data_IF_394636714566
#
_entry.id   IF_394636714566
#
_cell.length_a   1.000
_cell.length_b   1.000
_cell.length_c   1.000
_cell.angle_alpha   90.00
_cell.angle_beta   90.00
_cell.angle_gamma   90.00
#
_symmetry.space_group_name_H-M   'P 1'
#
loop_
_entity.id
_entity.type
_entity.pdbx_description
1 polymer ?
#
# COMPACT_ATOMS: atom_id res chain seq x y z
N UNK A 1 0.08 11.21 17.51
CA UNK A 1 0.03 12.83 17.22
C UNK A 1 1.39 12.95 17.78
N UNK A 2 1.84 12.77 19.03
CA UNK A 2 3.30 13.31 19.88
C UNK A 2 4.67 12.42 18.55
N UNK A 3 4.29 11.36 18.53
CA UNK A 3 4.90 10.16 18.49
C UNK A 3 5.19 10.26 16.63
N UNK A 4 4.50 11.27 15.96
CA UNK A 4 4.52 11.44 14.10
C UNK A 4 5.86 12.12 13.43
N UNK A 5 6.64 11.36 13.02
CA UNK A 5 7.60 11.79 12.06
C UNK A 5 7.33 12.32 10.49
N UNK A 6 6.35 12.36 10.02
CA UNK A 6 5.82 12.88 9.04
C UNK A 6 4.67 13.72 8.78
N UNK A 7 4.46 14.64 8.28
CA UNK A 7 3.19 15.74 8.31
C UNK A 7 2.08 14.67 7.84
N UNK A 8 2.11 14.20 6.88
CA UNK A 8 1.11 12.83 6.51
C UNK A 8 0.90 11.90 7.76
N UNK A 9 2.08 11.19 8.90
CA UNK A 9 1.33 10.48 9.53
C UNK A 9 0.53 11.18 10.75
N UNK A 10 1.01 13.11 10.57
CA UNK A 10 0.16 13.55 11.61
C UNK A 10 -1.07 14.05 11.41
N UNK A 11 -1.46 14.40 10.28
CA UNK A 11 -2.49 13.82 9.50
C UNK A 11 -3.94 13.37 9.74
N UNK A 12 -2.59 11.86 9.44
CA UNK A 12 -3.49 10.75 9.27
C UNK A 12 -4.17 10.63 11.26
N UNK A 13 -3.21 10.41 12.32
CA UNK A 13 -3.55 10.57 13.49
C UNK A 13 -4.72 11.47 13.67
N UNK A 14 -4.83 12.44 13.11
CA UNK A 14 -5.70 13.57 13.39
C UNK A 14 -7.11 12.78 12.61
N UNK A 15 -7.05 12.60 11.66
CA UNK A 15 -8.28 12.02 10.64
C UNK A 15 -9.00 10.82 11.20
N UNK A 16 -8.50 10.05 12.15
CA UNK A 16 -9.06 8.53 12.88
C UNK A 16 -10.00 9.42 13.96
N UNK A 17 -9.14 10.85 14.86
CA UNK A 17 -10.05 11.10 15.45
C UNK A 17 -11.62 11.79 15.33
N UNK A 18 -12.08 11.79 14.07
CA UNK A 18 -12.92 13.07 13.25
C UNK A 18 -14.42 12.01 13.44
N UNK A 19 -14.66 11.78 13.68
CA UNK A 19 -16.44 10.94 13.35
C UNK A 19 -16.34 10.42 12.20
N UNK A 20 -15.95 10.63 11.57
CA UNK A 20 -16.36 9.71 10.23
C UNK A 20 -16.17 8.69 9.49
N UNK A 21 -15.39 8.04 10.16
CA UNK A 21 -15.05 6.73 10.28
C UNK A 21 -16.53 5.65 10.72
N UNK A 22 -17.09 6.05 11.80
CA UNK A 22 -18.30 5.92 12.70
C UNK A 22 -19.18 6.03 11.65
N UNK A 23 -19.74 7.04 11.31
CA UNK A 23 -20.63 7.51 10.39
C UNK A 23 -20.57 6.21 8.58
N UNK A 24 -19.37 6.48 8.26
CA UNK A 24 -19.34 5.60 7.32
C UNK A 24 -19.17 3.93 7.76
N UNK A 25 -19.00 3.21 8.66
CA UNK A 25 -19.33 1.96 8.89
C UNK A 25 -21.11 1.88 9.40
N UNK A 26 -21.15 2.68 10.35
CA UNK A 26 -22.86 3.21 10.28
C UNK A 26 -24.18 3.34 8.78
N UNK A 27 -23.68 3.80 8.12
CA UNK A 27 -24.33 3.57 6.56
C UNK A 27 -24.08 2.42 6.07
N UNK A 28 -23.21 1.75 6.33
CA UNK A 28 -22.99 0.27 5.57
C UNK A 28 -23.58 -0.36 6.33
N UNK A 29 -23.85 -0.90 7.64
CA UNK A 29 -24.37 -1.25 8.64
C UNK A 29 -25.96 -1.13 8.60
N UNK A 30 -26.48 -0.02 8.12
CA UNK A 30 -28.07 0.24 7.98
C UNK A 30 -28.60 -0.28 6.82
N UNK A 31 -27.42 0.17 5.66
CA UNK A 31 -27.52 -0.63 4.00
C UNK A 31 -27.51 -2.14 3.91
N UNK A 32 -26.58 -2.88 4.91
CA UNK A 32 -26.90 -4.14 4.85
C UNK A 32 -27.61 -4.58 5.40
N UNK A 33 -28.22 -3.92 6.22
CA UNK A 33 -29.38 -4.21 7.49
C UNK A 33 -31.04 -4.61 6.77
N UNK A 34 -30.89 -3.64 5.84
CA UNK A 34 -31.59 -3.30 4.95
C UNK A 34 -31.92 -4.31 4.13
N UNK A 35 -31.20 -4.83 3.32
CA UNK A 35 -30.90 -5.66 2.15
C UNK A 35 -31.61 -6.88 3.21
N UNK A 36 -30.54 -7.60 4.27
CA UNK A 36 -31.50 -8.75 4.93
C UNK A 36 -32.68 -8.63 5.56
N UNK A 37 -33.43 -7.28 5.66
CA UNK A 37 -34.94 -7.50 5.82
C UNK A 37 -35.65 -7.18 4.34
N UNK A 38 -35.67 -6.99 3.34
CA UNK A 38 -35.99 -7.45 2.59
C UNK A 38 -36.00 -8.42 1.98
N UNK A 39 -34.99 -9.44 2.26
CA UNK A 39 -34.77 -10.96 1.43
C UNK A 39 -35.25 -11.49 2.84
N UNK A 40 -35.76 -11.13 4.21
CA UNK A 40 -36.47 -11.60 5.01
C UNK A 40 -38.43 -11.63 4.74
N UNK A 41 -38.18 -10.25 3.85
CA UNK A 41 -39.73 -10.39 3.23
C UNK A 41 -40.17 -11.35 2.34
N UNK A 42 -38.89 -11.54 1.61
CA UNK A 42 -39.67 -12.68 0.53
C UNK A 42 -39.13 -14.30 1.19
N UNK A 43 -38.76 -14.69 2.25
CA UNK A 43 -38.95 -15.57 3.20
C UNK A 43 -40.18 -16.00 3.64
N UNK A 44 -40.72 -14.80 4.24
CA UNK A 44 -42.18 -14.96 5.37
C UNK A 44 -43.21 -14.52 4.04
N UNK A 45 -42.89 -14.13 3.43
CA UNK A 45 -44.46 -13.11 2.87
C UNK A 45 -44.48 -13.82 1.43
N UNK A 46 -43.30 -14.24 0.57
CA UNK A 46 -43.19 -14.57 -1.09
C UNK A 46 -44.64 -15.74 -1.52
N UNK A 47 -45.31 -16.40 -0.71
CA UNK A 47 -46.44 -17.11 -1.41
C UNK A 47 -47.28 -16.20 -1.39
N UNK A 48 -47.26 -14.28 -0.92
CA UNK A 48 -48.31 -13.85 -0.73
C UNK A 48 -48.08 -12.76 -2.12
N UNK A 49 -46.35 -13.08 -2.88
CA UNK A 49 -46.12 -11.82 -3.98
C UNK A 49 -46.13 -12.53 -5.45
N UNK A 50 -46.34 -11.74 -6.39
CA UNK A 50 -46.31 -11.79 -7.50
C UNK A 50 -44.73 -12.20 -7.80
N UNK A 51 -44.54 -13.22 -9.08
CA UNK A 51 -43.19 -14.00 -9.12
C UNK A 51 -42.21 -12.92 -9.43
N UNK A 52 -42.72 -11.58 -10.21
CA UNK A 52 -41.94 -10.99 -10.72
C UNK A 52 -41.64 -9.92 -9.83
N UNK A 53 -42.89 -9.35 -8.54
CA UNK A 53 -41.81 -8.68 -7.77
C UNK A 53 -40.85 -9.01 -6.59
N UNK A 54 -40.92 -10.65 -6.47
CA UNK A 54 -40.22 -11.11 -5.30
C UNK A 54 -38.67 -11.11 -6.44
N UNK A 55 -38.83 -11.36 -8.13
CA UNK A 55 -37.28 -11.36 -8.13
C UNK A 55 -37.13 -9.56 -8.58
N UNK A 56 -37.62 -8.94 -8.64
CA UNK A 56 -37.50 -7.72 -8.46
C UNK A 56 -36.74 -7.32 -6.93
N UNK A 57 -37.29 -7.88 -6.25
CA UNK A 57 -36.25 -7.47 -5.19
C UNK A 57 -35.16 -8.13 -4.71
N UNK A 58 -34.91 -9.39 -5.59
CA UNK A 58 -33.87 -10.10 -5.45
C UNK A 58 -32.70 -9.20 -6.49
N UNK A 59 -32.89 -8.71 -7.23
CA UNK A 59 -32.26 -7.79 -7.93
C UNK A 59 -31.75 -6.21 -7.48
N UNK A 60 -32.24 -5.70 -6.74
CA UNK A 60 -32.17 -4.74 -6.14
C UNK A 60 -31.56 -4.74 -4.87
N UNK A 61 -31.65 -5.97 -4.18
CA UNK A 61 -30.45 -6.60 -2.95
C UNK A 61 -29.33 -6.88 -3.87
N UNK A 62 -28.99 -7.34 -4.77
CA UNK A 62 -28.05 -7.76 -5.85
C UNK A 62 -27.05 -6.45 -6.02
N UNK A 63 -27.84 -5.55 -6.54
CA UNK A 63 -27.68 -4.26 -7.10
C UNK A 63 -26.71 -3.53 -5.64
N UNK A 64 -27.70 -3.82 -4.36
CA UNK A 64 -27.11 -2.98 -3.43
C UNK A 64 -25.27 -3.79 -2.88
N UNK A 65 -25.40 -5.10 -2.76
CA UNK A 65 -24.35 -5.67 -2.06
C UNK A 65 -23.56 -5.73 -2.89
N UNK A 66 -23.49 -5.57 -4.41
CA UNK A 66 -22.39 -5.56 -5.43
C UNK A 66 -21.62 -3.85 -5.12
N UNK A 67 -22.43 -2.89 -5.25
CA UNK A 67 -21.79 -1.15 -4.60
C UNK A 67 -21.50 -1.01 -3.34
N UNK A 68 -21.78 -1.87 -2.22
CA UNK A 68 -21.37 -2.08 -0.87
C UNK A 68 -19.91 -2.29 -1.10
N UNK A 69 -19.89 -4.30 -1.54
CA UNK A 69 -19.01 -4.67 -1.81
C UNK A 69 -17.57 -3.39 -2.61
N UNK A 70 -17.59 -3.25 -3.54
CA UNK A 70 -17.09 -2.18 -4.27
C UNK A 70 -16.60 -0.98 -3.42
N UNK A 71 -17.14 -0.44 -2.62
CA UNK A 71 -16.83 0.10 -1.87
C UNK A 71 -15.85 0.24 -0.47
N UNK A 72 -16.51 -1.07 -0.24
CA UNK A 72 -15.57 -1.27 1.31
C UNK A 72 -14.63 -2.17 0.61
N UNK A 73 -14.23 -2.64 -0.56
CA UNK A 73 -12.89 -2.97 -1.17
C UNK A 73 -12.11 -1.84 -1.51
N UNK A 74 -12.40 -0.88 -2.26
CA UNK A 74 -12.01 0.57 -2.45
C UNK A 74 -11.79 1.28 -1.11
N UNK A 75 -12.10 1.11 -0.04
CA UNK A 75 -11.92 2.12 1.36
C UNK A 75 -11.01 0.63 2.34
N UNK A 76 -10.59 -0.58 1.44
CA UNK A 76 -9.67 -1.58 2.23
C UNK A 76 -8.29 -1.02 1.67
N UNK A 77 -8.25 -0.94 0.12
CA UNK A 77 -6.93 -0.70 -0.57
C UNK A 77 -6.84 0.60 -0.51
N UNK A 78 -7.68 1.84 0.15
CA UNK A 78 -6.67 2.92 1.24
C UNK A 78 -6.10 2.90 2.01
N UNK A 79 -6.77 2.10 3.00
CA UNK A 79 -6.09 0.99 4.39
C UNK A 79 -5.13 1.20 3.86
N UNK A 80 -4.89 0.15 3.36
CA UNK A 80 -3.40 -0.53 3.00
C UNK A 80 -2.29 0.36 2.60
N UNK A 81 -2.84 1.48 1.74
CA UNK A 81 -2.09 2.53 1.26
C UNK A 81 -1.42 3.40 2.15
N UNK A 82 -2.35 4.01 3.13
CA UNK A 82 -2.25 4.60 3.96
C UNK A 82 -1.58 3.27 5.15
N UNK A 83 -1.29 3.01 5.62
CA UNK A 83 -0.33 1.74 6.30
C UNK A 83 0.75 2.23 5.34
N UNK A 84 1.49 2.00 4.43
CA UNK A 84 2.50 1.91 3.89
C UNK A 84 2.52 3.27 3.98
N UNK A 85 2.39 4.18 4.04
CA UNK A 85 2.40 5.98 4.51
C UNK A 85 3.06 5.93 5.99
N UNK A 86 2.01 5.11 6.60
CA UNK A 86 2.32 5.31 8.68
C UNK A 86 3.51 4.46 9.16
N UNK A 87 4.09 3.71 8.45
CA UNK A 87 4.78 1.97 8.57
C UNK A 87 6.29 2.46 7.62
N UNK A 88 6.19 3.74 6.73
CA UNK A 88 7.51 3.75 5.54
C UNK A 88 7.40 2.64 4.90
N UNK A 89 7.59 3.93 3.81
CA UNK A 89 8.44 3.05 2.29
C UNK A 89 10.04 2.11 2.76
N UNK A 90 9.89 1.03 2.40
CA UNK A 90 11.14 0.58 3.00
C UNK A 90 12.14 0.68 1.26
N UNK A 91 13.29 1.77 1.06
CA UNK A 91 13.98 1.93 0.03
C UNK A 91 15.03 0.97 0.14
N UNK A 92 15.73 0.30 -0.69
CA UNK A 92 16.65 -0.62 -0.37
C UNK A 92 18.14 -0.49 -1.54
N UNK A 93 18.99 0.03 -0.87
CA UNK A 93 19.89 0.98 -1.83
C UNK A 93 21.37 -0.58 -2.54
N UNK A 94 21.10 -0.69 -3.65
CA UNK A 94 22.17 -1.53 -3.94
C UNK A 94 23.20 -0.81 -4.86
N UNK A 95 24.13 -1.81 -5.50
CA UNK A 95 24.55 -0.93 -6.14
C UNK A 95 26.35 -1.40 -5.69
N UNK A 96 27.77 -1.45 -6.49
CA UNK A 96 29.26 -1.57 -6.38
C UNK A 96 30.00 -0.73 -5.25
N UNK A 97 30.98 -1.53 -4.44
CA UNK A 97 31.73 -0.33 -3.56
C UNK A 97 31.73 0.71 -4.54
N UNK A 98 31.93 1.89 -3.98
CA UNK A 98 32.29 3.51 -4.47
C UNK A 98 31.18 3.91 -5.30
N UNK A 99 29.99 3.02 -5.56
CA UNK A 99 28.68 3.89 -6.44
C UNK A 99 28.23 5.28 -6.09
N UNK A 100 28.74 5.29 -4.92
CA UNK A 100 28.22 6.82 -3.91
C UNK A 100 27.01 6.71 -3.11
N UNK A 101 26.31 5.38 -2.52
CA UNK A 101 25.17 4.86 -1.73
C UNK A 101 25.04 6.00 -0.87
N UNK A 102 26.26 6.16 0.23
CA UNK A 102 26.43 6.78 1.32
C UNK A 102 25.71 8.26 0.44
N UNK A 103 26.65 8.92 -0.46
CA UNK A 103 27.04 10.53 -1.14
C UNK A 103 25.31 10.93 -0.91
N UNK A 104 24.58 9.91 -2.00
CA UNK A 104 22.91 9.92 -2.36
C UNK A 104 22.02 9.97 -1.25
N UNK A 105 22.57 8.76 -0.22
CA UNK A 105 21.52 9.23 1.12
C UNK A 105 21.93 10.56 1.44
N UNK A 106 22.89 10.81 2.25
CA UNK A 106 23.71 11.93 2.74
C UNK A 106 23.01 13.03 2.10
N UNK A 107 23.13 13.13 0.49
CA UNK A 107 22.46 14.43 0.11
C UNK A 107 20.89 14.33 0.18
N UNK A 108 20.24 13.07 0.35
CA UNK A 108 18.37 13.26 0.33
C UNK A 108 18.37 13.49 1.62
N UNK A 109 19.16 13.01 2.65
CA UNK A 109 18.87 13.43 4.61
C UNK A 109 19.28 14.75 4.74
N UNK A 110 19.79 15.92 3.75
CA UNK A 110 20.06 17.24 4.27
C UNK A 110 19.59 18.04 3.22
N UNK A 111 18.70 17.56 2.40
CA UNK A 111 17.81 18.60 1.93
C UNK A 111 16.13 18.31 2.13
N UNK A 112 15.86 17.03 2.57
CA UNK A 112 14.77 16.40 3.48
C UNK A 112 15.33 16.45 5.09
N UNK A 113 14.26 17.12 5.38
CA UNK A 113 15.07 17.72 7.30
C UNK A 113 15.05 16.24 7.63
N UNK A 114 16.16 15.62 7.73
CA UNK A 114 16.49 14.37 8.39
C UNK A 114 15.96 14.44 10.23
N UNK A 115 14.47 13.46 10.64
CA UNK A 115 14.32 13.50 11.81
C UNK A 115 15.46 12.09 12.29
N UNK A 116 17.01 12.83 12.64
CA UNK A 116 17.74 12.50 13.35
C UNK A 116 17.26 12.33 14.76
N UNK A 117 16.96 11.17 15.17
CA UNK A 117 16.41 10.44 16.47
C UNK A 117 17.49 10.77 16.93
N UNK A 118 18.27 11.76 17.43
CA UNK A 118 19.74 11.52 18.83
C UNK A 118 18.90 10.12 20.06
N UNK A 119 19.37 9.14 19.74
CA UNK A 119 19.43 8.05 20.66
C UNK A 119 20.85 7.39 20.29
N UNK A 120 21.61 8.12 21.24
CA UNK A 120 22.99 7.38 21.25
C UNK A 120 22.84 6.35 22.31
N UNK A 121 22.67 4.97 21.46
CA UNK A 121 23.25 4.15 22.43
C UNK A 121 22.62 2.77 22.00
N UNK A 122 22.20 1.91 21.04
CA UNK A 122 21.05 0.66 21.25
C UNK A 122 21.64 0.30 20.22
N UNK A 123 22.32 -0.93 20.04
CA UNK A 123 22.55 -2.17 19.66
C UNK A 123 23.28 -1.93 18.10
N UNK A 124 24.15 -2.91 18.37
CA UNK A 124 25.33 -3.13 17.23
C UNK A 124 24.71 -3.69 15.47
N UNK A 125 23.06 -3.60 15.36
CA UNK A 125 22.44 -4.45 14.15
C UNK A 125 21.82 -3.19 13.44
N UNK A 126 22.42 -3.47 12.31
CA UNK A 126 20.99 -3.00 10.93
C UNK A 126 19.99 -1.75 11.29
N UNK A 127 21.05 -0.29 11.39
CA UNK A 127 20.41 0.89 11.32
C UNK A 127 19.72 1.42 10.11
N UNK A 128 18.03 1.23 10.34
CA UNK A 128 17.14 1.50 9.58
C UNK A 128 17.15 2.91 9.50
N UNK A 129 17.47 3.73 8.42
CA UNK A 129 17.63 5.49 8.74
C UNK A 129 16.01 5.94 7.91
N UNK A 130 14.92 6.25 8.87
CA UNK A 130 14.11 7.06 8.58
C UNK A 130 14.42 8.20 7.99
N UNK A 131 14.23 9.03 6.88
CA UNK A 131 13.94 10.04 6.36
C UNK A 131 12.89 10.72 5.99
N UNK A 132 12.68 11.72 5.53
CA UNK A 132 11.42 11.94 4.95
C UNK A 132 11.67 12.13 3.61
N UNK A 133 11.57 12.50 2.64
CA UNK A 133 11.14 12.75 1.39
C UNK A 133 9.68 13.32 0.47
N UNK A 134 9.42 14.62 0.56
CA UNK A 134 8.71 15.19 0.30
C UNK A 134 7.69 15.11 0.95
N UNK A 135 7.50 14.77 2.22
CA UNK A 135 6.26 14.38 3.39
C UNK A 135 6.11 12.63 3.69
N UNK A 136 6.59 11.91 2.54
CA UNK A 136 6.88 10.22 2.78
C UNK A 136 7.53 9.86 3.81
N UNK A 137 7.69 9.46 4.66
CA UNK A 137 8.15 8.48 5.68
C UNK A 137 9.56 7.23 4.52
N UNK A 138 10.48 7.43 4.58
CA UNK A 138 11.29 6.13 4.09
C UNK A 138 11.94 5.66 4.73
N UNK A 139 12.10 4.24 5.04
CA UNK A 139 12.84 4.21 5.54
C UNK A 139 13.65 3.28 4.82
N UNK A 140 15.17 3.60 4.91
CA UNK A 140 16.16 2.73 4.07
C UNK A 140 17.41 2.12 4.56
N UNK A 141 16.91 0.74 4.21
CA UNK A 141 17.27 -0.22 4.52
C UNK A 141 18.91 -0.58 4.52
N UNK A 142 19.46 -0.93 5.22
CA UNK A 142 21.19 -1.30 5.33
C UNK A 142 22.22 -0.37 5.00
N UNK A 143 22.69 0.25 6.12
CA UNK A 143 23.32 1.31 6.64
C UNK A 143 24.88 0.48 7.02
N UNK A 144 25.26 -0.80 6.55
CA UNK A 144 26.48 -1.84 7.51
C UNK A 144 27.37 -1.61 6.27
N UNK A 145 27.06 -0.57 4.72
CA UNK A 145 27.85 -0.32 4.06
C UNK A 145 28.05 0.93 3.89
N UNK A 146 27.46 1.81 4.78
CA UNK A 146 27.08 3.79 4.90
C UNK A 146 27.79 4.21 6.28
N UNK A 147 28.04 3.14 7.54
CA UNK A 147 29.25 3.58 8.11
C UNK A 147 30.67 3.14 8.65
N UNK A 148 31.24 2.97 7.54
CA UNK A 148 32.41 2.48 7.94
C UNK A 148 33.21 3.57 7.21
N UNK A 149 34.49 3.94 7.86
CA UNK A 149 35.62 4.60 7.62
C UNK A 149 36.67 4.03 7.38
N UNK A 150 36.88 3.69 5.90
CA UNK A 150 37.78 2.62 5.34
C UNK A 150 38.25 1.20 6.10
N UNK A 151 38.00 0.47 5.84
CA UNK A 151 38.62 -1.47 6.23
C UNK A 151 37.88 -2.36 5.34
N UNK A 152 39.09 -2.49 3.91
CA UNK A 152 39.34 -3.76 3.55
C UNK A 152 38.60 -4.49 2.95
N UNK A 153 38.15 -4.41 1.50
CA UNK A 153 38.70 -5.45 0.40
C UNK A 153 38.02 -6.93 0.80
N UNK A 154 37.06 -7.61 1.63
CA UNK A 154 36.86 -8.77 1.91
C UNK A 154 34.87 -8.92 1.92
N UNK A 155 34.65 -8.23 1.48
CA UNK A 155 32.72 -8.40 1.53
C UNK A 155 32.00 -8.07 0.59
N UNK A 156 32.64 -8.43 -0.73
CA UNK A 156 32.25 -8.51 -2.33
C UNK A 156 30.70 -9.20 -2.53
N UNK A 157 31.19 -10.16 -2.34
CA UNK A 157 29.99 -11.57 -3.03
C UNK A 157 28.82 -11.21 -2.04
N UNK A 158 28.88 -11.60 -0.27
CA UNK A 158 27.98 -11.96 0.40
C UNK A 158 27.37 -10.51 0.44
N UNK A 159 27.83 -9.18 0.21
CA UNK A 159 26.97 -8.07 -0.30
C UNK A 159 26.12 -7.69 -0.94
N UNK A 160 26.65 -8.73 -2.29
CA UNK A 160 25.46 -8.67 -3.22
C UNK A 160 24.46 -9.30 -2.95
N UNK A 161 24.81 -10.65 -2.50
CA UNK A 161 23.80 -11.95 -2.17
C UNK A 161 22.89 -11.56 -1.02
N UNK A 162 23.12 -10.82 -0.36
CA UNK A 162 22.66 -10.23 0.86
C UNK A 162 21.00 -8.99 0.64
N UNK A 163 22.13 -8.38 -0.03
CA UNK A 163 21.27 -7.55 -1.19
C UNK A 163 19.99 -7.95 -1.91
N UNK A 164 20.50 -9.20 -2.68
CA UNK A 164 19.89 -9.73 -3.34
C UNK A 164 18.17 -10.75 -2.74
N UNK A 165 18.54 -11.29 -1.22
CA UNK A 165 17.83 -11.25 -0.55
C UNK A 165 16.63 -10.50 0.47
N UNK A 166 17.12 -9.35 0.53
CA UNK A 166 16.94 -8.18 1.20
C UNK A 166 16.26 -7.63 0.07
N UNK A 167 16.42 -7.42 -0.34
CA UNK A 167 15.52 -6.32 -1.91
C UNK A 167 14.53 -7.01 -2.43
N UNK A 168 13.76 -7.93 -2.34
CA UNK A 168 13.04 -8.84 -2.14
C UNK A 168 11.89 -8.84 -1.01
N UNK A 169 12.39 -8.27 0.24
CA UNK A 169 11.21 -7.15 1.32
C UNK A 169 11.74 -5.62 1.37
N UNK A 170 12.11 -5.30 0.15
CA UNK A 170 11.66 -3.91 0.14
C UNK A 170 11.05 -3.04 -0.70
N UNK A 171 10.25 -2.18 -0.57
CA UNK A 171 8.93 -1.49 -1.35
C UNK A 171 9.50 -0.89 -2.84
N UNK A 172 10.84 -0.42 -2.84
CA UNK A 172 11.60 0.31 -3.59
C UNK A 172 13.09 -0.60 -3.49
N UNK A 173 13.42 -0.75 -5.14
CA UNK A 173 15.24 -0.92 -4.98
C UNK A 173 15.43 0.20 -5.49
N UNK A 174 16.60 0.85 -5.27
CA UNK A 174 18.10 1.72 -5.96
C UNK A 174 18.61 1.11 -6.15
N UNK A 175 19.70 0.68 -7.62
CA UNK A 175 20.19 0.51 -8.24
C UNK A 175 21.34 1.54 -8.64
N UNK A 176 21.64 1.70 -8.10
CA UNK A 176 23.23 2.85 -7.83
C UNK A 176 24.10 2.81 -8.75
N UNK A 177 24.72 3.27 -9.64
CA UNK A 177 25.59 2.07 -10.77
C UNK A 177 26.60 3.73 -11.47
N UNK A 178 27.92 3.67 -10.92
CA UNK A 178 28.65 4.75 -10.91
C UNK A 178 28.98 5.01 -12.76
N UNK A 179 29.33 6.19 -13.36
CA UNK A 179 29.61 6.25 -14.78
C UNK A 179 31.19 6.70 -14.24
N UNK A 180 32.03 5.88 -14.45
CA UNK A 180 33.33 6.02 -14.31
C UNK A 180 33.98 5.00 -15.38
N UNK A 181 35.17 5.73 -16.09
CA UNK A 181 35.80 4.46 -16.42
C UNK A 181 37.29 3.51 -16.24
N UNK A 182 37.06 4.04 -14.29
CA UNK A 182 38.34 3.65 -13.56
C UNK A 182 37.36 2.33 -12.76
N UNK A 183 36.12 2.03 -12.81
CA UNK A 183 35.27 1.46 -11.76
C UNK A 183 34.90 0.07 -12.77
N UNK A 184 35.12 -0.75 -12.67
CA UNK A 184 34.57 -2.32 -13.70
C UNK A 184 33.20 -2.45 -12.53
N UNK A 185 32.26 -2.14 -13.26
CA UNK A 185 30.80 -2.89 -13.02
C UNK A 185 30.22 -4.16 -13.38
N UNK A 186 30.46 -5.62 -12.72
CA UNK A 186 29.66 -6.57 -13.27
C UNK A 186 28.63 -6.77 -13.48
N UNK A 187 28.26 -6.46 -15.12
CA UNK A 187 26.53 -6.12 -15.12
C UNK A 187 26.31 -7.93 -15.14
N UNK A 188 26.57 -8.89 -15.01
CA UNK A 188 26.13 -10.25 -15.21
C UNK A 188 25.19 -10.48 -13.95
N UNK A 189 26.22 -9.45 -12.91
CA UNK A 189 25.42 -9.72 -11.51
C UNK A 189 24.03 -8.77 -11.33
N UNK A 190 24.15 -8.03 -11.64
CA UNK A 190 23.37 -6.74 -11.58
C UNK A 190 22.19 -7.35 -12.77
N UNK A 191 22.27 -7.68 -13.97
CA UNK A 191 21.47 -8.63 -14.47
C UNK A 191 20.77 -9.46 -14.27
N UNK A 192 21.58 -10.82 -13.22
CA UNK A 192 20.61 -11.76 -12.49
C UNK A 192 19.75 -11.10 -11.41
N UNK A 193 20.48 -10.01 -10.43
CA UNK A 193 19.37 -9.01 -10.12
C UNK A 193 18.28 -8.45 -10.55
N UNK A 194 18.31 -7.91 -10.93
CA UNK A 194 16.92 -7.33 -12.08
C UNK A 194 15.90 -8.29 -12.35
N UNK A 195 16.32 -9.31 -12.95
CA UNK A 195 15.72 -10.05 -13.02
C UNK A 195 15.06 -11.18 -11.96
N UNK A 196 15.94 -11.09 -10.92
CA UNK A 196 15.27 -11.71 -9.88
C UNK A 196 14.23 -10.61 -9.36
N UNK A 197 14.56 -9.26 -9.00
CA UNK A 197 13.46 -8.26 -8.39
C UNK A 197 12.62 -8.14 -9.65
N UNK A 198 12.27 -8.27 -11.20
CA UNK A 198 11.35 -8.27 -11.91
C UNK A 198 10.47 -9.54 -11.77
N UNK A 199 11.06 -10.67 -11.23
CA UNK A 199 9.71 -11.73 -11.15
C UNK A 199 9.09 -11.32 -9.76
N UNK A 200 9.35 -10.71 -8.73
CA UNK A 200 8.84 -10.52 -7.36
C UNK A 200 7.74 -9.32 -7.65
N UNK A 201 8.22 -8.74 -9.08
CA UNK A 201 7.16 -7.05 -9.16
C UNK A 201 7.95 -6.08 -8.43
N UNK A 202 8.67 -6.25 -8.04
CA UNK A 202 9.46 -4.86 -7.38
C UNK A 202 9.16 -3.67 -8.24
N UNK A 203 9.49 -2.67 -7.59
CA UNK A 203 9.65 -1.04 -8.03
C UNK A 203 11.23 -0.93 -8.07
N UNK A 204 11.73 -0.62 -9.53
CA UNK A 204 13.04 -0.65 -9.76
C UNK A 204 13.55 0.81 -10.21
N UNK A 205 14.03 1.36 -9.23
CA UNK A 205 14.83 2.55 -9.57
C UNK A 205 16.51 2.78 -10.48
N UNK A 206 17.19 2.74 -11.25
CA UNK A 206 18.48 3.01 -11.65
C UNK A 206 19.35 4.28 -11.66
N UNK A 207 19.75 4.72 -10.68
CA UNK A 207 21.12 5.65 -10.83
C UNK A 207 21.89 5.77 -11.31
N UNK A 208 22.68 6.36 -12.21
CA UNK A 208 23.92 6.84 -13.19
C UNK A 208 24.34 7.93 -12.43
N UNK A 209 25.77 7.40 -11.24
CA UNK A 209 25.78 8.08 -10.40
C UNK A 209 27.60 9.02 -11.33
N UNK A 210 27.57 9.84 -10.42
CA UNK A 210 28.72 10.66 -10.88
C UNK A 210 29.04 11.22 -12.30
N UNK A 211 27.76 12.09 -12.97
CA UNK A 211 27.53 12.50 -14.33
C UNK A 211 28.66 13.69 -14.27
N UNK A 212 28.86 14.04 -13.66
CA UNK A 212 30.58 15.04 -13.77
C UNK A 212 31.80 14.11 -14.48
N UNK A 213 31.47 12.87 -14.20
CA UNK A 213 32.98 12.12 -14.97
C UNK A 213 32.47 11.61 -16.94
N UNK A 214 31.20 11.88 -16.62
CA UNK A 214 30.33 10.68 -18.41
C UNK A 214 30.96 11.87 -19.50
N UNK A 215 31.53 10.81 -20.45
CA UNK A 215 32.47 11.34 -21.61
C UNK A 215 31.22 11.27 -22.79
N UNK A 216 30.33 10.60 -22.45
CA UNK A 216 29.64 10.43 -23.70
C UNK A 216 27.89 11.18 -23.12
N UNK A 217 26.81 11.41 -24.54
CA UNK A 217 25.93 12.07 -23.93
C UNK A 217 24.67 10.84 -23.09
N UNK A 218 23.51 11.61 -22.13
CA UNK A 218 23.02 11.02 -21.39
C UNK A 218 22.06 10.18 -22.09
N UNK A 219 21.75 10.75 -23.10
CA UNK A 219 20.31 9.62 -23.98
C UNK A 219 21.43 8.41 -24.25
N UNK A 220 23.10 8.15 -24.77
CA UNK A 220 23.55 7.36 -25.18
C UNK A 220 23.54 6.01 -24.22
N UNK A 221 24.01 6.84 -23.06
CA UNK A 221 24.42 5.73 -21.93
C UNK A 221 23.25 5.29 -21.42
N UNK A 222 21.93 5.84 -21.40
CA UNK A 222 20.80 5.13 -20.93
C UNK A 222 20.53 4.11 -21.93
N UNK A 223 20.26 4.43 -22.95
CA UNK A 223 19.75 3.56 -24.28
C UNK A 223 20.92 2.48 -24.02
N UNK A 224 22.17 2.31 -24.24
CA UNK A 224 22.88 0.96 -24.12
C UNK A 224 22.46 0.46 -22.39
N UNK A 225 22.55 1.11 -21.13
CA UNK A 225 22.44 0.19 -20.03
C UNK A 225 20.83 -0.24 -19.86
N UNK A 226 19.88 0.50 -20.57
CA UNK A 226 18.53 0.23 -20.68
C UNK A 226 18.55 -1.62 -21.46
N UNK A 227 19.29 -1.37 -22.38
CA UNK A 227 19.29 -2.91 -23.38
C UNK A 227 20.16 -4.02 -22.44
N UNK A 228 21.10 -3.92 -22.11
CA UNK A 228 22.08 -4.45 -21.12
C UNK A 228 21.01 -5.00 -20.06
N UNK A 229 20.49 -4.60 -19.17
CA UNK A 229 19.47 -4.69 -17.96
C UNK A 229 18.73 -4.61 -18.42
N UNK A 230 17.76 -5.05 -19.78
CA UNK A 230 16.78 -5.07 -20.18
C UNK A 230 15.71 -4.31 -19.58
N UNK A 231 15.62 -2.94 -19.11
CA UNK A 231 15.02 -2.22 -18.80
C UNK A 231 14.15 -1.22 -19.22
N UNK A 232 13.62 -0.07 -19.17
CA UNK A 232 13.00 1.04 -19.44
C UNK A 232 13.77 2.03 -19.58
N UNK A 233 13.97 2.78 -20.53
CA UNK A 233 14.85 4.07 -20.17
C UNK A 233 14.37 4.74 -18.76
N UNK A 234 12.45 5.03 -19.03
CA UNK A 234 12.22 5.83 -17.66
C UNK A 234 12.47 5.28 -16.49
N UNK A 235 13.24 4.06 -16.41
CA UNK A 235 13.80 3.74 -15.22
C UNK A 235 15.01 4.47 -14.61
N UNK A 236 15.80 4.66 -15.10
CA UNK A 236 17.34 5.40 -15.17
C UNK A 236 16.89 6.92 -15.24
N UNK A 237 18.20 7.47 -14.20
CA UNK A 237 18.43 8.73 -13.54
C UNK A 237 19.77 8.89 -13.44
N UNK A 238 20.11 9.96 -14.53
CA UNK A 238 21.26 10.20 -14.20
C UNK A 238 21.50 11.76 -13.10
N UNK A 239 22.54 11.42 -12.43
CA UNK A 239 22.98 12.22 -11.25
C UNK A 239 24.20 12.64 -11.23
N UNK A 240 24.25 13.53 -10.35
CA UNK A 240 26.09 13.66 -9.74
C UNK A 240 25.73 14.07 -8.07
N UNK A 241 25.81 13.23 -7.11
CA UNK A 241 25.42 13.53 -5.77
C UNK A 241 26.77 14.64 -5.62
N UNK A 242 27.92 14.89 -5.99
CA UNK A 242 28.58 16.02 -5.79
C UNK A 242 28.57 17.61 -6.10
N UNK A 243 28.08 17.25 -7.64
CA UNK A 243 26.99 18.39 -8.10
C UNK A 243 25.92 19.19 -8.05
N UNK A 244 25.24 17.68 -7.31
CA UNK A 244 23.94 18.19 -7.15
C UNK A 244 22.98 18.08 -8.55
N UNK A 245 23.69 17.75 -10.05
CA UNK A 245 22.67 17.31 -11.01
C UNK A 245 22.33 16.06 -11.18
N UNK A 246 20.65 16.30 -11.55
CA UNK A 246 19.81 15.49 -11.33
C UNK A 246 18.77 14.70 -10.26
N UNK A 247 19.23 15.57 -9.24
CA UNK A 247 18.65 14.99 -7.99
C UNK A 247 17.06 16.12 -7.49
N UNK A 248 17.07 16.59 -8.27
CA UNK A 248 15.42 17.18 -8.07
C UNK A 248 14.55 15.96 -9.03
N UNK A 249 15.04 16.26 -10.32
CA UNK A 249 14.31 15.10 -10.80
C UNK A 249 14.27 13.59 -10.59
N UNK A 250 15.45 13.35 -9.29
CA UNK A 250 15.39 11.37 -8.89
C UNK A 250 14.36 11.86 -7.89
N UNK A 251 14.32 13.00 -7.26
CA UNK A 251 13.52 13.33 -5.66
C UNK A 251 11.84 13.25 -6.59
N UNK A 252 11.69 13.78 -7.61
CA UNK A 252 10.61 14.08 -8.28
C UNK A 252 9.85 12.77 -8.90
N UNK A 253 10.84 11.33 -9.25
CA UNK A 253 10.60 10.38 -9.25
C UNK A 253 10.38 9.17 -8.26
N UNK A 254 11.00 9.43 -7.30
CA UNK A 254 10.65 8.96 -5.88
C UNK A 254 9.46 9.31 -5.69
N UNK A 255 8.87 11.12 -5.43
CA UNK A 255 7.58 11.66 -4.94
C UNK A 255 6.40 10.55 -5.71
N UNK A 256 6.61 10.15 -7.13
CA UNK A 256 5.80 9.61 -7.80
C UNK A 256 5.26 8.31 -7.97
N UNK A 257 6.71 7.53 -7.40
CA UNK A 257 6.62 6.04 -6.95
C UNK A 257 5.58 6.16 -5.65
N UNK A 258 6.13 6.76 -4.60
CA UNK A 258 5.53 6.75 -3.62
C UNK A 258 4.09 7.00 -3.58
N UNK A 259 3.72 7.75 -4.31
CA UNK A 259 2.25 7.97 -4.84
C UNK A 259 1.26 6.85 -5.03
N UNK A 260 1.99 6.17 -6.22
CA UNK A 260 1.60 4.88 -6.51
C UNK A 260 1.30 3.84 -5.33
N UNK A 261 2.33 3.70 -4.64
CA UNK A 261 2.76 2.83 -3.81
C UNK A 261 1.71 3.26 -2.56
N UNK A 262 2.01 4.54 -2.04
CA UNK A 262 0.27 4.66 -0.84
C UNK A 262 -0.99 4.84 -1.52
N UNK A 263 -0.69 4.80 -2.35
CA UNK A 263 -2.60 5.04 -3.10
C UNK A 263 -2.51 6.14 -2.90
N UNK A 264 -2.17 7.58 -2.62
CA UNK A 264 -2.64 8.95 -1.84
C UNK A 264 -3.11 9.60 -3.35
N UNK A 265 -3.84 9.60 -3.58
CA UNK A 265 -4.71 10.47 -5.08
C UNK A 265 -5.21 11.72 -3.52
N UNK A 266 -4.32 12.67 -2.94
CA UNK A 266 -4.67 13.20 -2.03
C UNK A 266 -5.59 13.74 -0.98
N UNK A 267 -6.24 12.43 -0.78
CA UNK A 267 -7.08 12.01 0.29
C UNK A 267 -6.41 12.00 1.85
N UNK A 268 -7.42 12.24 2.77
CA UNK A 268 -6.60 11.85 3.88
C UNK A 268 -6.10 10.62 4.61
N UNK A 269 -5.23 10.08 4.72
CA UNK A 269 -4.57 9.14 5.19
C UNK A 269 -5.59 8.06 6.38
N UNK A 270 -6.12 7.04 5.86
CA UNK A 270 -7.28 6.22 7.01
C UNK A 270 -6.65 5.38 7.49
N UNK A 271 -6.58 5.03 8.66
CA UNK A 271 -6.13 4.17 9.81
C UNK A 271 -7.53 3.47 10.25
N UNK A 272 -7.63 2.34 10.63
CA UNK A 272 -8.00 1.24 11.30
C UNK A 272 -7.58 0.27 11.94
N UNK A 273 -8.05 -0.61 12.94
CA UNK A 273 -7.28 -1.56 13.76
C UNK A 273 -7.04 -2.94 12.78
N UNK A 274 -6.60 -3.96 13.15
CA UNK A 274 -6.47 -5.10 12.17
C UNK A 274 -7.45 -5.63 12.10
N UNK A 275 -8.00 -5.57 13.39
CA UNK A 275 -9.16 -6.37 13.96
C UNK A 275 -10.51 -6.11 12.86
N UNK A 276 -10.78 -4.90 12.68
CA UNK A 276 -11.85 -3.85 11.94
C UNK A 276 -11.11 -4.50 11.00
N UNK A 277 -10.22 -4.98 10.02
CA UNK A 277 -9.98 -5.25 8.60
C UNK A 277 -10.21 -6.05 8.59
N UNK A 278 -10.11 -7.56 9.62
CA UNK A 278 -10.57 -8.42 9.62
C UNK A 278 -11.66 -8.98 9.21
N UNK A 279 -12.76 -8.35 9.94
CA UNK A 279 -13.97 -8.13 10.24
C UNK A 279 -14.98 -7.46 8.89
N UNK A 280 -14.02 -6.52 7.84
CA UNK A 280 -14.72 -6.20 6.83
C UNK A 280 -14.21 -7.59 5.83
N UNK A 281 -12.87 -8.25 6.16
CA UNK A 281 -12.90 -8.98 4.83
C UNK A 281 -13.72 -10.46 5.10
N UNK A 282 -13.43 -10.70 6.47
CA UNK A 282 -13.73 -12.41 6.78
C UNK A 282 -15.19 -12.57 6.77
N UNK A 283 -15.75 -11.53 7.61
CA UNK A 283 -17.38 -11.79 7.92
C UNK A 283 -17.86 -10.87 7.05
N UNK A 284 -17.86 -9.69 6.66
CA UNK A 284 -18.55 -8.55 5.53
C UNK A 284 -18.57 -8.95 4.14
N UNK A 285 -17.73 -9.23 3.38
CA UNK A 285 -17.05 -9.53 2.37
C UNK A 285 -16.83 -10.79 2.21
N UNK A 286 -17.04 -11.64 2.72
CA UNK A 286 -17.49 -13.23 3.12
C UNK A 286 -18.60 -13.42 2.48
N UNK A 287 -19.73 -12.95 3.78
CA UNK A 287 -20.87 -13.18 3.73
C UNK A 287 -21.08 -12.60 2.52
N UNK A 288 -20.69 -11.82 1.85
CA UNK A 288 -21.30 -10.83 0.20
C UNK A 288 -21.22 -11.81 -0.40
N UNK A 289 -19.93 -12.32 -0.53
CA UNK A 289 -19.51 -13.36 -1.19
C UNK A 289 -20.26 -14.93 -1.42
N UNK A 290 -20.39 -15.28 -0.37
CA UNK A 290 -21.68 -16.42 0.35
C UNK A 290 -22.99 -16.14 -0.52
N UNK A 291 -23.11 -14.77 -0.40
CA UNK A 291 -24.62 -14.40 -0.84
C UNK A 291 -25.07 -14.81 -2.43
N UNK A 292 -23.84 -14.42 -3.13
CA UNK A 292 -23.87 -14.18 -4.76
C UNK A 292 -24.15 -15.89 -4.72
N UNK A 293 -23.30 -16.67 -4.24
CA UNK A 293 -23.33 -18.56 -4.97
C UNK A 293 -24.64 -18.46 -4.45
N UNK A 294 -25.25 -18.24 -3.18
CA UNK A 294 -26.40 -18.77 -2.79
C UNK A 294 -27.72 -18.30 -3.72
N UNK A 295 -27.79 -17.06 -4.19
CA UNK A 295 -28.39 -16.46 -5.19
C UNK A 295 -28.58 -17.17 -6.44
N UNK A 296 -27.03 -17.77 -6.83
CA UNK A 296 -27.09 -18.29 -8.10
C UNK A 296 -27.60 -19.94 -7.67
N UNK A 297 -27.77 -20.63 -6.99
CA UNK A 297 -28.37 -21.73 -6.37
C UNK A 297 -30.18 -21.20 -6.76
N UNK A 298 -30.93 -20.18 -6.39
CA UNK A 298 -31.45 -19.91 -5.64
C UNK A 298 -32.53 -20.33 -4.63
N UNK A 299 -30.98 -20.19 -3.47
CA UNK A 299 -31.57 -20.62 -1.94
C UNK A 299 -31.82 -18.74 -1.42
N UNK A 300 -32.56 -18.69 -1.24
CA UNK A 300 -33.30 -17.39 -0.92
C UNK A 300 -32.62 -17.42 1.11
N UNK A 301 -32.88 -18.54 1.69
CA UNK A 301 -32.73 -18.77 3.05
C UNK A 301 -31.24 -18.91 3.12
N UNK A 302 -30.06 -19.32 2.76
CA UNK A 302 -28.91 -19.65 2.57
C UNK A 302 -28.48 -18.20 2.34
N UNK A 303 -29.00 -17.10 1.30
CA UNK A 303 -28.48 -15.91 0.39
C UNK A 303 -28.77 -15.15 1.87
N UNK A 304 -29.45 -15.02 2.56
CA UNK A 304 -30.15 -14.32 3.97
C UNK A 304 -29.40 -14.41 4.85
N UNK A 305 -28.93 -15.77 5.32
CA UNK A 305 -28.03 -16.11 6.35
C UNK A 305 -26.61 -15.86 6.24
N UNK A 306 -26.40 -15.61 4.91
CA UNK A 306 -25.29 -14.87 4.13
C UNK A 306 -24.83 -13.59 4.48
N UNK A 307 -25.94 -13.04 4.32
CA UNK A 307 -25.74 -11.38 4.67
C UNK A 307 -26.00 -10.97 5.87
N UNK A 308 -26.76 -11.67 6.98
CA UNK A 308 -26.62 -12.40 8.32
C UNK A 308 -25.56 -11.72 9.10
N UNK A 309 -24.77 -12.91 8.73
CA UNK A 309 -22.98 -12.69 8.82
C UNK A 309 -22.72 -11.27 8.47
N UNK A 310 -22.79 -10.64 7.48
CA UNK A 310 -22.12 -9.50 7.11
C UNK A 310 -22.88 -8.65 8.01
N UNK A 311 -23.96 -8.41 8.94
CA UNK A 311 -24.23 -7.71 9.76
C UNK A 311 -23.80 -7.98 11.24
N UNK A 312 -23.59 -9.36 11.41
CA UNK A 312 -23.04 -9.59 12.98
C UNK A 312 -21.30 -8.61 12.54
N UNK A 313 -20.41 -9.36 11.50
CA UNK A 313 -19.41 -8.36 11.01
C UNK A 313 -19.00 -7.17 11.46
N UNK A 314 -19.71 -6.37 10.55
CA UNK A 314 -19.86 -4.82 11.02
C UNK A 314 -20.88 -4.28 11.92
N UNK A 315 -21.33 -5.18 13.03
CA UNK A 315 -21.97 -4.68 14.41
C UNK A 315 -21.16 -4.88 15.29
N UNK A 316 -19.58 -5.87 15.00
CA UNK A 316 -18.56 -6.22 15.71
C UNK A 316 -17.80 -4.92 15.83
N UNK A 317 -17.74 -4.14 14.63
CA UNK A 317 -16.92 -2.86 14.33
C UNK A 317 -17.42 -1.86 14.90
N UNK A 318 -18.79 -1.55 14.87
CA UNK A 318 -19.41 -0.14 14.91
C UNK A 318 -20.09 -0.16 16.76
N UNK A 319 -19.66 -1.60 17.14
CA UNK A 319 -20.27 -1.78 18.98
C UNK A 319 -21.55 -1.98 18.93
N UNK A 320 -22.38 -2.33 17.61
CA UNK A 320 -23.77 -2.12 17.60
C UNK A 320 -24.29 -3.63 17.27
N UNK A 321 -24.50 -4.68 18.19
CA UNK A 321 -25.03 -5.67 17.95
C UNK A 321 -26.28 -5.66 17.32
N UNK A 322 -26.73 -6.12 15.88
CA UNK A 322 -28.35 -6.10 15.46
C UNK A 322 -29.04 -7.44 16.21
N UNK A 323 -29.94 -6.67 16.78
CA UNK A 323 -31.16 -8.01 17.60
C UNK A 323 -32.04 -8.19 16.14
N UNK A 324 -32.47 -9.59 16.44
CA UNK A 324 -33.25 -9.81 15.47
C UNK A 324 -35.25 -8.97 15.29
N UNK A 325 -35.05 -7.93 16.36
CA UNK A 325 -36.09 -7.07 16.79
C UNK A 325 -35.68 -5.87 15.90
N UNK A 326 -34.50 -5.58 15.58
CA UNK A 326 -34.28 -4.29 14.51
C UNK A 326 -34.41 -4.99 12.80
N UNK A 327 -33.88 -6.11 12.59
CA UNK A 327 -34.64 -6.76 11.33
C UNK A 327 -36.03 -6.66 11.46
N UNK A 328 -36.39 -6.88 12.48
CA UNK A 328 -38.10 -6.91 12.29
C UNK A 328 -38.57 -5.97 12.17
N UNK A 329 -38.11 -4.75 12.79
CA UNK A 329 -38.75 -3.16 12.64
C UNK A 329 -38.58 -2.59 11.35
N UNK A 330 -37.33 -3.02 10.53
CA UNK A 330 -37.02 -2.58 9.23
C UNK A 330 -38.61 -3.38 8.23
N UNK A 331 -38.73 -4.79 8.64
CA UNK A 331 -39.40 -5.57 7.65
C UNK A 331 -40.98 -4.16 7.64
N UNK A 332 -41.24 -4.04 9.13
CA UNK A 332 -42.60 -3.68 9.42
C UNK A 332 -42.96 -2.04 9.01
N UNK A 333 -41.77 -1.57 9.06
CA UNK A 333 -41.44 0.15 8.90
C UNK A 333 -41.66 0.18 7.18
N UNK A 334 -41.34 -0.73 6.48
CA UNK A 334 -41.57 -1.18 5.16
C UNK A 334 -42.85 -1.31 4.45
N UNK A 335 -43.34 -1.86 5.17
CA UNK A 335 -44.82 -2.35 5.02
C UNK A 335 -45.34 -1.14 5.69
N UNK A 336 -46.24 -0.39 5.22
CA UNK A 336 -47.53 0.27 5.54
C UNK A 336 -48.52 -0.69 5.87
N UNK A 337 -49.01 -1.13 6.38
CA UNK A 337 -49.64 -1.64 7.50
C UNK A 337 -50.59 -0.90 7.93
N UNK A 338 -51.62 -0.64 6.87
CA UNK A 338 -52.83 0.37 7.04
C UNK A 338 -52.60 1.56 6.94
N UNK A 339 -53.63 2.07 5.40
CA UNK A 339 -54.71 3.14 5.26
C UNK A 339 -55.72 2.14 4.48
#
# INVERSE_FOLDING_TARGET
>A
MIDAETESQRIAALSSLTGKLKDLFSSWREEIVKNVALLTTVIDFGEDHDIEEVAHLFQDVDQNIQRLESEIEEYLKRVQGSEVLLKGIKLILVGPPNAGKSSLLNYIANQDAAIVSDIAGTTRDIIDIPIDINGYKVVVGDTAGIRAPSAADTIEKEGIKRAKQKAIGGDVVLIIIPVSEEETVDYNDLLELVESLKRENKELVVVLNKQDLLTQTEETTISELSKKLNLSPEQFKLVSCKTGYGMEELTQQFTNIFKKISLSDSADPIVISERAQDLLKNDVLYGFSQFKIWKENEDVVLASESLRQSVEGIGKITGQAVGVEEILGVVFSSFCIGK
#
